data_IF_698148596778
#
_entry.id   IF_698148596778
#
_cell.length_a   1.000
_cell.length_b   1.000
_cell.length_c   1.000
_cell.angle_alpha   90.00
_cell.angle_beta   90.00
_cell.angle_gamma   90.00
#
_symmetry.space_group_name_H-M   'P 1'
#
loop_
_entity.id
_entity.type
_entity.pdbx_description
1 polymer ?
#
# COMPACT_ATOMS: atom_id res chain seq x y z
N UNK A 1 -8.79 19.13 29.81
CA UNK A 1 -8.59 18.45 28.73
C UNK A 1 -7.33 19.05 27.80
N UNK A 2 -6.86 17.67 27.35
CA UNK A 2 -5.80 18.31 26.86
C UNK A 2 -5.76 17.99 25.28
N UNK A 3 -5.29 18.63 24.48
CA UNK A 3 -5.22 18.88 23.19
C UNK A 3 -4.85 17.68 22.72
N UNK A 4 -3.81 17.69 23.51
CA UNK A 4 -3.35 16.05 22.82
C UNK A 4 -3.94 14.88 22.43
N UNK A 5 -5.09 14.82 23.25
CA UNK A 5 -5.76 14.15 23.23
C UNK A 5 -6.54 14.23 21.78
N UNK A 6 -6.46 15.09 21.44
CA UNK A 6 -7.15 15.23 20.16
C UNK A 6 -5.99 14.71 18.70
N UNK A 7 -5.86 13.33 19.26
CA UNK A 7 -5.32 12.56 18.38
C UNK A 7 -6.06 11.84 17.03
N UNK A 8 -5.24 12.42 16.26
CA UNK A 8 -6.63 12.40 14.17
C UNK A 8 -6.48 10.63 14.97
N UNK A 9 -7.45 10.38 14.29
CA UNK A 9 -7.65 9.03 14.33
C UNK A 9 -7.46 8.23 12.91
N UNK A 10 -6.53 8.05 13.15
CA UNK A 10 -6.02 6.82 11.87
C UNK A 10 -6.00 5.75 11.27
N UNK A 11 -6.75 4.71 10.75
CA UNK A 11 -7.30 3.32 11.29
C UNK A 11 -7.16 2.87 9.85
N UNK A 12 -6.73 1.74 9.40
CA UNK A 12 -6.65 0.80 8.08
C UNK A 12 -7.29 -0.58 8.50
N UNK A 13 -8.45 -0.20 7.57
CA UNK A 13 -8.86 -1.64 7.20
C UNK A 13 -9.30 -2.12 6.23
N UNK A 14 -10.08 -3.22 5.74
CA UNK A 14 -10.47 -3.60 4.53
C UNK A 14 -11.76 -2.69 3.67
N UNK A 15 -11.31 -2.36 2.55
CA UNK A 15 -12.60 -1.59 2.10
C UNK A 15 -13.91 -2.53 1.97
N UNK A 16 -15.15 -2.28 2.20
CA UNK A 16 -16.32 -3.06 1.84
C UNK A 16 -16.59 -2.65 0.29
N UNK A 17 -17.65 -3.48 0.05
CA UNK A 17 -18.19 -3.59 -1.08
C UNK A 17 -18.70 -2.40 -1.92
N UNK A 18 -19.79 -1.71 -0.69
CA UNK A 18 -20.23 -0.48 -1.11
C UNK A 18 -19.25 0.88 -1.26
N UNK A 19 -17.92 0.87 -1.36
CA UNK A 19 -17.26 1.94 -0.98
C UNK A 19 -15.85 1.73 -1.81
N UNK A 20 -15.91 0.87 -2.40
CA UNK A 20 -14.59 0.67 -3.58
C UNK A 20 -15.01 1.57 -4.66
N UNK A 21 -16.20 1.95 -5.57
CA UNK A 21 -16.00 3.15 -5.85
C UNK A 21 -15.13 4.60 -5.62
N UNK A 22 -15.44 4.62 -4.43
CA UNK A 22 -14.46 5.74 -3.77
C UNK A 22 -13.16 5.37 -3.75
N UNK A 23 -12.99 4.35 -3.20
CA UNK A 23 -11.63 3.85 -2.81
C UNK A 23 -10.95 3.85 -4.47
N UNK A 24 -11.30 3.46 -5.91
CA UNK A 24 -10.86 3.09 -7.06
C UNK A 24 -10.79 4.59 -7.26
N UNK A 25 -11.83 5.56 -7.45
CA UNK A 25 -11.32 6.84 -7.66
C UNK A 25 -9.98 7.32 -7.36
N UNK A 26 -9.98 7.16 -6.04
CA UNK A 26 -9.27 7.82 -5.21
C UNK A 26 -7.78 7.84 -5.67
N UNK A 27 -7.81 6.17 -5.65
CA UNK A 27 -6.56 5.71 -6.06
C UNK A 27 -6.11 6.20 -7.19
N UNK A 28 -7.11 6.54 -8.46
CA UNK A 28 -6.76 6.46 -10.27
C UNK A 28 -6.77 7.63 -10.19
N UNK A 29 -6.56 8.93 -9.13
CA UNK A 29 -6.98 10.55 -9.24
C UNK A 29 -5.26 10.86 -8.89
N UNK A 30 -4.81 10.00 -7.90
CA UNK A 30 -3.62 10.26 -7.16
C UNK A 30 -2.54 9.66 -8.11
N UNK A 31 -2.86 8.51 -8.76
CA UNK A 31 -1.62 8.14 -10.11
C UNK A 31 -1.86 9.07 -11.08
N UNK A 32 -2.91 9.40 -11.94
CA UNK A 32 -2.98 10.38 -12.88
C UNK A 32 -2.11 11.72 -12.71
N UNK A 33 -2.54 11.98 -11.73
CA UNK A 33 -2.13 13.16 -10.93
C UNK A 33 -0.55 13.56 -10.97
N UNK A 34 -0.26 12.00 -10.20
CA UNK A 34 1.41 12.76 -9.61
C UNK A 34 2.39 11.70 -10.44
N UNK A 35 2.20 10.39 -10.71
CA UNK A 35 3.02 9.69 -11.24
C UNK A 35 2.09 9.77 -13.62
N UNK A 36 1.38 10.15 -13.48
CA UNK A 36 0.66 10.40 -15.17
C UNK A 36 0.45 8.93 -15.44
N UNK A 37 0.01 8.26 -14.62
CA UNK A 37 -0.69 6.68 -15.11
C UNK A 37 -2.10 6.74 -15.48
N UNK A 38 -2.17 6.44 -16.73
CA UNK A 38 -3.29 6.12 -17.01
C UNK A 38 -4.45 5.60 -16.11
N UNK A 39 -5.61 5.62 -15.74
CA UNK A 39 -6.91 5.28 -15.42
C UNK A 39 -6.78 3.85 -15.49
N UNK A 40 -7.04 3.60 -16.67
CA UNK A 40 -7.02 2.15 -17.36
C UNK A 40 -5.94 1.16 -17.39
N UNK A 41 -4.71 1.65 -17.05
CA UNK A 41 -3.81 1.30 -16.34
C UNK A 41 -3.67 1.10 -15.07
N UNK A 42 -4.60 1.01 -14.27
CA UNK A 42 -4.80 0.49 -12.75
C UNK A 42 -5.67 0.09 -12.42
N UNK A 43 -5.87 -0.66 -13.29
CA UNK A 43 -6.97 -1.88 -12.96
C UNK A 43 -6.90 -2.78 -12.57
N UNK A 44 -7.09 -3.68 -11.44
CA UNK A 44 -6.50 -5.07 -10.88
C UNK A 44 -7.86 -5.38 -11.66
N UNK A 45 -8.07 -7.01 -12.35
CA UNK A 45 -8.76 -7.63 -12.70
C UNK A 45 -9.51 -8.33 -11.70
N UNK A 46 -10.94 -8.57 -11.78
CA UNK A 46 -11.60 -9.47 -10.59
C UNK A 46 -10.85 -10.44 -10.91
N UNK A 47 -10.22 -11.42 -11.62
CA UNK A 47 -9.84 -12.67 -11.71
C UNK A 47 -9.13 -12.60 -10.74
N UNK A 48 -8.19 -11.42 -10.13
CA UNK A 48 -7.21 -11.75 -8.80
C UNK A 48 -7.51 -11.37 -7.58
N UNK A 49 -8.82 -11.56 -7.79
CA UNK A 49 -9.49 -11.17 -6.35
C UNK A 49 -8.80 -10.33 -5.67
N UNK A 50 -8.94 -8.98 -5.56
CA UNK A 50 -7.69 -8.06 -4.97
C UNK A 50 -8.47 -7.99 -3.46
N UNK A 51 -8.08 -8.03 -2.82
CA UNK A 51 -8.17 -7.63 -1.39
C UNK A 51 -8.41 -5.95 -1.22
N UNK A 52 -8.87 -5.17 -1.27
CA UNK A 52 -8.47 -3.34 -1.13
C UNK A 52 -8.36 -3.01 -0.17
N UNK A 53 -7.31 -2.63 0.70
CA UNK A 53 -7.90 -1.83 1.98
C UNK A 53 -7.83 -0.42 1.75
N UNK A 54 -8.29 0.32 2.65
CA UNK A 54 -8.42 1.93 2.74
C UNK A 54 -7.82 2.12 4.26
N UNK A 55 -7.49 3.68 4.31
CA UNK A 55 -6.30 3.98 5.10
C UNK A 55 -7.42 5.76 5.28
N UNK A 56 -7.89 5.54 6.98
CA UNK A 56 -8.90 6.76 6.93
C UNK A 56 -8.62 7.11 8.35
N UNK A 57 -8.88 8.60 8.23
CA UNK A 57 -8.09 9.67 9.52
C UNK A 57 -9.91 10.42 9.49
N UNK A 58 -10.39 10.51 10.59
CA UNK A 58 -11.29 11.13 11.50
C UNK A 58 -12.30 10.45 10.10
N UNK A 59 -12.58 9.34 9.83
CA UNK A 59 -14.11 9.19 8.68
C UNK A 59 -13.46 9.71 7.28
N UNK A 60 -12.00 10.24 6.65
CA UNK A 60 -12.28 10.59 5.77
C UNK A 60 -11.04 9.94 5.00
N UNK A 61 -11.19 9.34 3.82
CA UNK A 61 -10.34 8.41 3.38
C UNK A 61 -9.14 9.29 2.93
N UNK A 62 -7.84 8.35 3.09
CA UNK A 62 -6.76 9.17 2.66
C UNK A 62 -5.68 8.33 2.76
N UNK A 63 -6.06 6.61 2.10
CA UNK A 63 -4.94 6.39 0.95
C UNK A 63 -5.73 4.89 0.95
N UNK A 64 -5.00 4.02 0.50
CA UNK A 64 -5.63 2.35 -0.18
C UNK A 64 -4.01 2.12 -0.68
N UNK A 65 -4.61 0.72 -0.25
CA UNK A 65 -3.30 -0.35 -0.72
C UNK A 65 -4.50 -1.54 -1.44
N UNK A 66 -3.60 -2.38 -2.45
CA UNK A 66 -4.59 -3.63 -3.09
C UNK A 66 -3.42 -4.98 -2.66
N UNK A 67 -4.33 -6.04 -1.73
CA UNK A 67 -3.01 -7.14 -2.38
C UNK A 67 -3.99 -7.96 -3.14
N UNK A 68 -3.04 -8.84 -3.94
CA UNK A 68 -3.72 -9.56 -5.15
C UNK A 68 -2.42 -11.03 -5.72
N UNK A 69 -3.09 -11.76 -6.25
CA UNK A 69 -2.61 -12.95 -6.62
C UNK A 69 -2.39 -12.68 -8.08
N UNK A 70 -1.23 -12.70 -8.73
CA UNK A 70 -0.64 -13.08 -10.02
C UNK A 70 0.55 -14.15 -10.57
N UNK A 71 0.44 -15.01 -11.55
CA UNK A 71 1.01 -15.99 -11.75
C UNK A 71 1.58 -16.68 -10.26
N UNK A 72 0.78 -16.94 -9.47
CA UNK A 72 0.86 -17.41 -8.44
C UNK A 72 1.74 -17.16 -7.16
N UNK A 73 1.97 -16.13 -7.35
CA UNK A 73 2.67 -15.39 -6.22
C UNK A 73 1.56 -14.06 -5.62
N UNK A 74 1.99 -13.68 -4.15
CA UNK A 74 1.09 -12.52 -3.62
C UNK A 74 1.73 -11.63 -4.12
N UNK A 75 0.33 -10.25 -4.82
CA UNK A 75 1.60 -9.11 -5.09
C UNK A 75 1.05 -7.93 -4.14
N UNK A 76 1.41 -6.71 -4.27
CA UNK A 76 0.68 -5.54 -3.58
C UNK A 76 1.44 -4.17 -4.48
N UNK A 77 -0.48 -3.93 -4.63
CA UNK A 77 0.17 -2.46 -5.11
C UNK A 77 -0.88 -1.35 -4.80
N UNK A 78 -1.02 -0.67 -5.78
CA UNK A 78 -2.47 0.57 -5.67
C UNK A 78 -1.87 1.51 -4.09
N UNK A 79 -0.49 1.41 -3.97
CA UNK A 79 -0.05 2.19 -2.83
C UNK A 79 -0.50 3.49 -2.65
N UNK A 80 -1.03 4.29 -2.02
CA UNK A 80 -1.46 5.94 -2.32
C UNK A 80 -1.38 6.22 -1.04
N UNK A 81 -1.58 7.57 -0.72
CA UNK A 81 -1.55 8.04 0.50
C UNK A 81 -1.40 9.87 0.20
N UNK A 82 -2.91 10.25 0.67
CA UNK A 82 -3.16 11.78 0.02
C UNK A 82 -2.04 12.70 0.15
N UNK A 83 -2.17 13.38 -0.46
CA UNK A 83 -0.88 14.38 -0.66
C UNK A 83 -0.45 15.11 0.44
N UNK A 84 -1.96 15.63 1.35
CA UNK A 84 -1.68 16.50 2.20
C UNK A 84 -1.13 15.75 3.72
N UNK A 85 -1.25 14.84 3.70
CA UNK A 85 -0.19 14.14 4.39
C UNK A 85 0.60 13.41 4.62
N UNK A 86 1.38 13.57 3.84
CA UNK A 86 3.12 13.07 3.20
C UNK A 86 4.11 14.09 4.29
N UNK A 87 4.52 12.84 4.61
CA UNK A 87 5.81 13.41 5.39
C UNK A 87 5.34 13.11 6.78
N UNK A 88 4.07 12.26 7.35
CA UNK A 88 4.19 11.98 8.53
C UNK A 88 3.68 10.68 8.78
N UNK A 89 4.47 9.70 8.14
CA UNK A 89 4.80 8.47 8.13
C UNK A 89 3.53 7.58 8.02
N UNK A 90 2.33 8.46 7.57
CA UNK A 90 1.09 7.68 6.97
C UNK A 90 1.53 6.61 6.33
N UNK A 91 2.52 6.64 4.90
CA UNK A 91 2.81 5.56 4.07
C UNK A 91 3.52 4.27 4.75
N UNK A 92 3.86 4.20 5.92
CA UNK A 92 4.88 3.62 6.98
C UNK A 92 3.41 2.39 7.53
N UNK A 93 3.03 3.70 8.10
CA UNK A 93 1.69 3.23 8.79
C UNK A 93 0.79 2.19 8.21
N UNK A 94 0.23 2.90 7.10
CA UNK A 94 -0.58 1.89 5.72
C UNK A 94 0.09 0.69 5.62
N UNK A 95 1.23 0.88 5.09
CA UNK A 95 1.71 -0.57 4.67
C UNK A 95 1.95 -1.17 6.38
N UNK A 96 2.60 -1.34 7.24
CA UNK A 96 2.88 -2.10 8.41
C UNK A 96 1.22 -2.54 8.70
N UNK A 97 0.56 -1.80 8.43
CA UNK A 97 -0.88 -2.19 8.97
C UNK A 97 -1.37 -3.41 8.33
N UNK A 98 -1.66 -3.17 6.70
CA UNK A 98 -1.82 -4.09 5.60
C UNK A 98 -0.94 -5.29 6.04
N UNK A 99 0.19 -5.30 5.84
CA UNK A 99 1.26 -6.26 5.69
C UNK A 99 0.93 -7.33 7.59
N UNK A 100 0.79 -6.62 8.47
CA UNK A 100 -0.03 -7.22 9.41
C UNK A 100 -1.32 -8.23 9.27
N UNK A 101 -2.00 -7.34 8.33
CA UNK A 101 -3.37 -8.33 8.44
C UNK A 101 -2.86 -9.37 7.37
N UNK A 102 -2.16 -9.02 5.60
CA UNK A 102 -2.09 -10.41 4.70
C UNK A 102 -1.00 -11.38 5.67
N UNK A 103 0.07 -11.36 6.30
CA UNK A 103 0.30 -12.08 6.69
C UNK A 103 -0.18 -13.25 8.08
N UNK A 104 -1.13 -12.35 9.01
CA UNK A 104 -1.60 -12.93 9.82
C UNK A 104 -2.79 -13.81 8.90
N UNK A 105 -2.66 -13.64 7.77
CA UNK A 105 -3.71 -15.11 6.96
C UNK A 105 -2.92 -16.26 6.20
N UNK A 106 -1.83 -15.99 6.70
CA UNK A 106 -1.11 -17.36 5.96
C UNK A 106 -0.02 -17.05 4.82
N UNK A 107 0.07 -15.66 4.62
CA UNK A 107 0.71 -15.61 3.43
C UNK A 107 2.32 -15.78 3.79
N UNK A 108 3.28 -16.20 3.09
CA UNK A 108 4.41 -16.32 3.11
C UNK A 108 5.31 -14.88 3.07
N UNK A 109 4.69 -14.61 1.74
CA UNK A 109 5.68 -13.53 1.14
C UNK A 109 4.83 -12.66 0.03
N UNK A 110 5.37 -11.46 0.26
CA UNK A 110 4.37 -10.25 -1.32
C UNK A 110 5.39 -9.55 -2.01
N UNK A 111 5.39 -9.74 -3.03
CA UNK A 111 5.79 -9.42 -4.43
C UNK A 111 5.77 -7.74 -4.61
N UNK A 112 6.76 -6.76 -4.76
CA UNK A 112 5.73 -5.58 -4.94
C UNK A 112 6.67 -5.12 -6.13
N UNK A 113 6.17 -4.13 -6.90
CA UNK A 113 7.05 -3.36 -8.34
C UNK A 113 6.71 -1.86 -7.38
N UNK A 114 7.72 -0.94 -6.69
CA UNK A 114 7.87 0.12 -5.78
C UNK A 114 8.38 1.05 -5.89
N UNK A 115 8.25 2.19 -6.37
CA UNK A 115 8.30 3.26 -6.35
C UNK A 115 9.47 3.85 -4.75
N UNK A 116 10.71 4.94 -4.94
CA UNK A 116 11.67 4.99 -4.25
C UNK A 116 10.98 5.15 -3.08
N UNK A 117 9.98 5.62 -2.56
CA UNK A 117 9.63 6.21 -0.98
C UNK A 117 9.01 4.91 -0.68
N UNK A 118 8.69 3.76 -1.11
CA UNK A 118 7.69 2.84 -1.05
C UNK A 118 8.79 1.48 -0.66
N UNK A 119 10.09 1.54 -1.58
CA UNK A 119 11.03 1.15 -1.41
C UNK A 119 12.06 0.99 0.29
N UNK A 120 12.11 2.29 0.29
CA UNK A 120 12.29 2.87 1.44
C UNK A 120 11.94 2.19 2.50
N UNK A 121 10.56 2.69 2.75
CA UNK A 121 9.79 1.35 3.60
C UNK A 121 9.90 0.30 4.14
N UNK A 122 9.69 -0.50 3.28
CA UNK A 122 9.93 -1.72 2.64
C UNK A 122 11.48 -2.38 3.40
N UNK A 123 12.51 -1.66 2.94
CA UNK A 123 13.49 -1.93 3.61
C UNK A 123 13.72 -2.03 4.71
N UNK A 124 12.91 -1.01 5.54
CA UNK A 124 12.72 -0.92 7.07
C UNK A 124 12.37 -2.17 7.82
N UNK A 125 11.64 -2.68 6.64
CA UNK A 125 10.53 -3.62 7.18
C UNK A 125 11.52 -5.57 7.19
N UNK A 126 12.30 -4.97 6.19
CA UNK A 126 13.54 -6.13 6.08
C UNK A 126 13.47 -6.78 4.27
N UNK A 127 12.56 -5.92 3.66
CA UNK A 127 12.43 -6.47 2.23
C UNK A 127 13.53 -6.47 1.70
N UNK A 128 13.87 -7.05 0.70
CA UNK A 128 15.10 -7.14 -0.27
C UNK A 128 14.81 -6.82 -2.04
N UNK A 129 15.86 -6.51 -2.53
CA UNK A 129 15.65 -6.22 -3.82
C UNK A 129 16.00 -7.26 -4.56
N UNK A 130 14.81 -7.61 -5.12
CA UNK A 130 14.48 -8.78 -6.41
C UNK A 130 14.32 -8.42 -8.09
N UNK A 131 15.26 -7.73 -8.07
CA UNK A 131 15.11 -7.28 -9.62
C UNK A 131 15.79 -5.69 -9.67
N UNK A 132 16.08 -5.75 -11.50
CA UNK A 132 16.80 -4.01 -12.02
C UNK A 132 15.40 -3.29 -11.70
N UNK A 133 15.81 -2.24 -11.51
CA UNK A 133 14.66 -1.22 -11.57
C UNK A 133 14.29 -0.81 -12.87
N UNK A 134 13.26 -0.23 -13.40
CA UNK A 134 12.74 0.11 -14.89
C UNK A 134 12.43 1.35 -14.25
N UNK A 135 12.10 2.27 -15.42
CA UNK A 135 11.36 3.24 -15.49
C UNK A 135 9.49 2.64 -15.77
N UNK A 136 8.81 3.35 -15.41
CA UNK A 136 7.40 3.13 -15.58
C UNK A 136 6.06 4.59 -15.69
N UNK A 137 6.40 5.25 -16.47
CA UNK A 137 5.62 6.11 -16.50
C UNK A 137 6.76 7.04 -15.80
N UNK A 138 6.05 8.07 -14.68
CA UNK A 138 7.02 9.26 -14.38
C UNK A 138 7.76 8.82 -13.31
N UNK A 139 8.66 8.33 -13.62
CA UNK A 139 9.50 7.89 -12.35
C UNK A 139 10.17 6.01 -12.34
N UNK A 140 10.77 5.77 -11.80
CA UNK A 140 11.56 4.56 -11.30
C UNK A 140 10.59 3.81 -10.10
N UNK A 141 10.53 2.22 -10.73
CA UNK A 141 9.95 1.34 -10.02
C UNK A 141 11.20 0.05 -9.56
N UNK A 142 10.80 -0.58 -8.73
CA UNK A 142 11.80 -1.34 -8.27
C UNK A 142 11.45 -2.78 -7.86
N UNK A 143 11.20 -4.34 -8.30
CA UNK A 143 11.09 -4.62 -7.80
C UNK A 143 11.37 -5.14 -6.67
N UNK A 144 10.78 -5.84 -5.48
CA UNK A 144 11.34 -5.79 -4.27
C UNK A 144 10.16 -7.21 -3.58
N UNK A 145 11.33 -7.74 -2.94
CA UNK A 145 10.06 -8.51 -1.93
C UNK A 145 10.33 -8.70 -0.18
N UNK A 146 9.20 -8.91 -0.25
CA UNK A 146 9.08 -8.77 1.29
C UNK A 146 8.87 -10.37 2.45
N UNK A 147 9.70 -11.05 2.70
CA UNK A 147 9.20 -12.22 3.70
C UNK A 147 8.74 -12.14 4.68
N UNK A 148 7.56 -12.70 4.73
CA UNK A 148 6.77 -12.76 6.60
C UNK A 148 7.80 -13.02 7.71
N UNK A 149 9.13 -13.82 7.84
CA UNK A 149 10.11 -13.86 8.51
C UNK A 149 10.61 -13.19 8.93
N UNK A 150 10.67 -11.87 7.56
CA UNK A 150 11.50 -11.09 7.49
C UNK A 150 10.96 -9.34 8.39
N UNK A 151 9.38 -9.88 8.03
CA UNK A 151 8.30 -8.50 8.39
C UNK A 151 8.33 -8.57 9.73
N UNK A 152 8.58 -9.81 10.36
CA UNK A 152 7.72 -10.06 11.77
C UNK A 152 9.04 -9.55 12.49
N UNK A 153 10.40 -9.83 12.45
CA UNK A 153 11.52 -9.78 12.79
C UNK A 153 12.05 -8.48 12.93
N UNK A 154 11.29 -7.63 11.94
CA UNK A 154 11.92 -6.38 12.33
C UNK A 154 10.93 -5.66 12.47
N UNK A 155 9.48 -5.78 12.93
CA UNK A 155 8.57 -5.14 13.38
C UNK A 155 8.18 -5.60 14.72
N UNK A 156 8.58 -6.35 15.19
CA UNK A 156 8.61 -6.81 16.82
C UNK A 156 9.34 -5.81 17.77
N UNK A 157 8.52 -5.58 18.15
CA UNK A 157 9.16 -4.88 19.50
C UNK A 157 8.97 -5.56 21.42
#
# INVERSE_FOLDING_TARGET
MQNGEREMRCSVRRAEQAEMQAVLAFAAQIFADEQQIPREMNVIPAEKQPQWFCMEQDGVLTGTAAVYREGGRWHMGCITVAPSLRGQHRGTFLMKSVLTEVFAQGVDEIFLEARDATVHILRGFGAQIAGEPFTFYRGRVTPILLKRTDFVRNTRK
#
